data_IF_575833028656
#
_entry.id   IF_575833028656
#
_cell.length_a   1.000
_cell.length_b   1.000
_cell.length_c   1.000
_cell.angle_alpha   90.00
_cell.angle_beta   90.00
_cell.angle_gamma   90.00
#
_symmetry.space_group_name_H-M   'P 1'
#
loop_
_entity.id
_entity.type
_entity.pdbx_description
1 polymer ?
#
# COMPACT_ATOMS: atom_id res chain seq x y z
N UNK A 1 -10.92 -21.92 1.33
CA UNK A 1 -10.97 -23.28 1.83
C UNK A 1 -9.97 -23.59 2.53
N UNK A 2 -9.04 -23.73 1.35
CA UNK A 2 -7.54 -24.72 1.92
C UNK A 2 -6.82 -24.17 3.00
N UNK A 3 -6.95 -22.59 3.57
CA UNK A 3 -6.31 -22.22 4.42
C UNK A 3 -7.01 -22.38 5.95
N UNK A 4 -8.06 -22.23 5.67
CA UNK A 4 -9.03 -22.55 7.12
C UNK A 4 -8.87 -24.11 7.83
N UNK A 5 -8.79 -24.99 6.73
CA UNK A 5 -8.32 -26.43 6.84
C UNK A 5 -7.45 -26.62 7.14
N UNK A 6 -6.29 -26.38 7.08
CA UNK A 6 -4.73 -26.53 7.76
C UNK A 6 -4.91 -25.57 8.61
N UNK A 7 -5.56 -24.41 9.25
CA UNK A 7 -5.10 -23.96 10.58
C UNK A 7 -5.96 -24.69 11.37
N UNK A 8 -6.58 -25.22 10.82
CA UNK A 8 -7.50 -26.66 12.03
C UNK A 8 -6.74 -27.39 12.69
N UNK A 9 -6.10 -27.89 11.32
CA UNK A 9 -5.38 -29.38 11.76
C UNK A 9 -4.07 -28.83 12.73
N UNK A 10 -3.87 -28.09 12.23
CA UNK A 10 -2.90 -27.04 13.48
C UNK A 10 -2.87 -26.92 14.84
N UNK A 11 -4.16 -25.95 14.68
CA UNK A 11 -4.29 -25.52 16.20
C UNK A 11 -5.41 -27.03 17.01
N UNK A 12 -6.07 -27.97 16.10
CA UNK A 12 -6.11 -29.30 16.63
C UNK A 12 -4.79 -29.94 17.25
N UNK A 13 -3.68 -30.18 16.28
CA UNK A 13 -2.35 -31.03 16.53
C UNK A 13 -1.82 -30.45 18.20
N UNK A 14 -2.09 -28.35 18.09
CA UNK A 14 -1.37 -27.83 19.60
C UNK A 14 -2.07 -28.26 20.79
N UNK A 15 -3.41 -28.37 20.49
CA UNK A 15 -4.20 -28.48 21.82
C UNK A 15 -4.45 -29.80 21.99
N UNK A 16 -4.06 -30.92 21.03
CA UNK A 16 -3.96 -32.37 21.09
C UNK A 16 -2.76 -32.63 22.03
N UNK A 17 -1.54 -32.29 21.79
CA UNK A 17 -0.48 -32.02 22.70
C UNK A 17 -0.18 -31.31 23.65
N UNK A 18 -1.05 -30.14 23.72
CA UNK A 18 -1.08 -28.59 25.09
C UNK A 18 -0.78 -29.36 26.29
N UNK A 19 -1.07 -30.89 26.87
CA UNK A 19 -1.45 -31.05 28.26
C UNK A 19 -2.31 -30.07 29.15
N UNK A 20 -3.18 -29.11 28.39
CA UNK A 20 -4.32 -28.04 29.17
C UNK A 20 -4.75 -28.62 29.85
N UNK A 21 -5.43 -28.12 31.02
CA UNK A 21 -6.52 -28.59 32.01
C UNK A 21 -7.72 -28.66 31.53
N UNK A 22 -8.76 -29.03 31.39
CA UNK A 22 -10.08 -28.97 30.77
C UNK A 22 -11.09 -28.06 30.69
N UNK A 23 -10.98 -27.36 31.56
CA UNK A 23 -11.51 -25.77 31.99
C UNK A 23 -10.65 -25.12 30.41
N UNK A 24 -9.17 -25.05 30.59
CA UNK A 24 -8.98 -24.19 29.47
C UNK A 24 -9.24 -24.70 27.81
N UNK A 25 -9.40 -25.72 27.81
CA UNK A 25 -9.80 -26.44 26.67
C UNK A 25 -11.20 -26.00 26.20
N UNK A 26 -12.02 -26.31 27.42
CA UNK A 26 -13.72 -25.81 27.31
C UNK A 26 -13.67 -24.55 26.68
N UNK A 27 -12.94 -23.42 27.01
CA UNK A 27 -12.92 -21.86 26.60
C UNK A 27 -12.23 -21.78 25.00
N UNK A 28 -11.85 -22.73 24.31
CA UNK A 28 -11.35 -22.88 23.19
C UNK A 28 -12.75 -23.22 22.35
N UNK A 29 -13.22 -24.69 23.01
CA UNK A 29 -14.67 -24.78 22.10
C UNK A 29 -15.83 -24.02 22.15
N UNK A 30 -16.21 -23.50 23.69
CA UNK A 30 -16.98 -22.89 23.75
C UNK A 30 -17.64 -21.56 22.53
N UNK A 31 -18.90 -21.51 22.38
CA UNK A 31 -18.94 -20.62 21.56
C UNK A 31 -18.73 -20.89 19.98
N UNK A 32 -17.95 -22.18 19.70
CA UNK A 32 -17.16 -22.50 18.59
C UNK A 32 -15.56 -21.40 18.16
N UNK A 33 -15.21 -21.00 19.67
CA UNK A 33 -14.38 -19.85 19.49
C UNK A 33 -12.90 -20.24 18.23
N UNK A 34 -12.76 -21.64 18.23
CA UNK A 34 -11.23 -21.91 17.44
C UNK A 34 -11.53 -21.55 16.36
N UNK A 35 -13.07 -21.28 15.45
CA UNK A 35 -13.42 -20.86 13.90
C UNK A 35 -12.52 -19.14 13.77
N UNK A 36 -12.85 -18.02 15.05
CA UNK A 36 -12.44 -17.35 15.29
C UNK A 36 -10.78 -17.15 15.39
N UNK A 37 -9.83 -18.13 15.82
CA UNK A 37 -8.46 -18.61 15.93
C UNK A 37 -8.37 -19.08 14.30
N UNK A 38 -8.36 -19.80 13.62
CA UNK A 38 -8.46 -20.49 12.70
C UNK A 38 -8.70 -19.13 11.35
N UNK A 39 -9.41 -18.44 11.71
CA UNK A 39 -9.43 -17.32 10.63
C UNK A 39 -8.82 -15.98 10.44
N UNK A 40 -8.42 -15.72 11.79
CA UNK A 40 -7.79 -14.64 12.55
C UNK A 40 -6.31 -14.40 11.52
N UNK A 41 -6.37 -13.43 11.20
CA UNK A 41 -5.78 -12.87 10.07
C UNK A 41 -3.92 -12.99 10.90
N UNK A 42 -3.34 -13.13 11.41
CA UNK A 42 -2.37 -13.17 12.10
C UNK A 42 -2.20 -14.83 12.58
N UNK A 43 -3.65 -15.72 12.27
CA UNK A 43 -2.95 -16.94 12.38
C UNK A 43 -1.46 -17.41 12.34
N UNK A 44 -1.32 -18.39 13.40
CA UNK A 44 0.54 -18.73 13.00
C UNK A 44 0.84 -20.06 14.25
N UNK A 45 1.31 -21.15 13.69
CA UNK A 45 1.73 -21.99 14.67
C UNK A 45 2.59 -21.71 15.56
N UNK A 46 3.69 -20.47 15.77
CA UNK A 46 4.35 -20.34 16.80
C UNK A 46 3.43 -19.72 17.76
N UNK A 47 2.37 -18.54 17.21
CA UNK A 47 1.62 -17.92 18.08
C UNK A 47 -0.06 -19.51 18.98
N UNK A 48 0.05 -20.20 17.99
CA UNK A 48 -0.81 -21.12 18.66
C UNK A 48 0.16 -21.82 19.56
N UNK A 49 1.27 -22.83 19.58
CA UNK A 49 2.49 -22.63 20.21
C UNK A 49 2.79 -22.29 21.63
N UNK A 50 2.71 -20.90 21.21
CA UNK A 50 2.85 -19.99 22.88
C UNK A 50 1.18 -19.87 23.32
N UNK A 51 0.43 -19.81 22.98
CA UNK A 51 -0.99 -19.80 23.89
C UNK A 51 -1.22 -21.07 24.14
N UNK A 52 -0.89 -22.33 23.40
CA UNK A 52 -1.32 -23.64 23.75
C UNK A 52 -0.32 -24.17 24.69
N UNK A 53 0.77 -23.55 25.06
CA UNK A 53 1.96 -23.84 26.41
C UNK A 53 1.87 -24.19 27.58
N UNK A 54 1.69 -24.95 28.29
CA UNK A 54 0.97 -25.30 29.78
C UNK A 54 1.65 -24.51 30.50
N UNK A 55 2.92 -24.62 30.42
CA UNK A 55 3.54 -23.58 31.78
C UNK A 55 3.24 -22.02 31.57
N UNK A 56 3.40 -21.39 30.51
CA UNK A 56 2.93 -20.33 30.27
C UNK A 56 1.35 -20.11 30.41
N UNK A 57 0.28 -20.29 30.43
CA UNK A 57 -1.01 -20.70 30.30
C UNK A 57 -1.35 -20.53 31.80
N UNK A 58 -0.60 -21.49 32.52
CA UNK A 58 -1.27 -21.63 34.21
C UNK A 58 -0.63 -20.41 34.78
N UNK A 59 -0.08 -19.95 34.31
CA UNK A 59 -0.49 -18.02 35.23
C UNK A 59 -1.46 -17.34 34.59
N UNK A 60 -2.45 -17.84 33.54
CA UNK A 60 -3.44 -17.03 33.54
C UNK A 60 -4.85 -18.13 34.22
N UNK A 61 -5.42 -17.29 34.57
CA UNK A 61 -6.80 -18.21 35.15
C UNK A 61 -7.89 -18.85 34.09
N UNK A 62 -8.86 -19.39 33.97
CA UNK A 62 -9.37 -19.87 32.89
C UNK A 62 -10.42 -18.93 32.22
N UNK A 63 -10.93 -18.47 32.98
CA UNK A 63 -11.80 -17.57 32.83
C UNK A 63 -11.32 -16.17 31.96
N UNK A 64 -10.38 -15.77 32.11
CA UNK A 64 -9.33 -15.08 31.12
C UNK A 64 -8.59 -15.23 30.19
N UNK A 65 -8.89 -16.92 30.13
CA UNK A 65 -7.86 -17.56 28.98
C UNK A 65 -8.09 -17.14 27.52
N UNK A 66 -9.26 -16.87 27.19
CA UNK A 66 -9.88 -16.43 25.99
C UNK A 66 -9.73 -14.88 25.05
N UNK A 67 -9.88 -14.28 26.26
CA UNK A 67 -8.73 -12.70 26.78
C UNK A 67 -7.23 -12.88 25.67
N UNK A 68 -6.84 -13.58 26.70
CA UNK A 68 -5.66 -14.02 26.20
C UNK A 68 -4.90 -14.58 25.21
N UNK A 69 -5.81 -15.39 24.68
CA UNK A 69 -5.45 -15.94 23.26
C UNK A 69 -6.22 -14.65 21.83
N UNK A 70 -6.82 -14.10 22.03
CA UNK A 70 -7.51 -12.85 21.38
C UNK A 70 -6.26 -12.01 21.86
N UNK A 71 -5.63 -11.52 22.58
CA UNK A 71 -4.46 -10.27 22.73
C UNK A 71 -3.44 -10.95 21.95
N UNK A 72 -3.17 -12.38 22.22
CA UNK A 72 -1.72 -12.66 21.56
C UNK A 72 -2.11 -13.19 20.14
N UNK A 73 -3.34 -13.16 19.70
CA UNK A 73 -3.62 -12.93 17.97
C UNK A 73 -3.74 -11.71 17.80
N UNK A 74 -3.85 -11.05 18.69
CA UNK A 74 -4.34 -9.26 18.37
C UNK A 74 -2.30 -8.69 17.92
N UNK A 75 -1.98 -9.10 19.25
CA UNK A 75 -0.65 -8.32 19.44
C UNK A 75 0.57 -9.39 20.27
N UNK A 76 0.86 -9.92 19.00
CA UNK A 76 1.96 -11.08 18.91
C UNK A 76 3.28 -10.35 19.49
N UNK A 77 3.41 -9.12 19.77
CA UNK A 77 5.01 -8.47 19.90
C UNK A 77 5.73 -9.29 20.78
N UNK A 78 5.72 -10.10 21.78
CA UNK A 78 6.17 -10.68 23.01
C UNK A 78 6.33 -12.09 22.32
N UNK A 79 6.24 -12.45 21.26
CA UNK A 79 6.45 -14.08 20.90
C UNK A 79 7.36 -13.36 19.87
N UNK A 80 7.23 -12.56 18.82
CA UNK A 80 8.04 -12.11 18.12
C UNK A 80 9.44 -11.89 18.25
N UNK A 81 9.30 -10.91 19.69
CA UNK A 81 10.26 -9.99 20.47
C UNK A 81 11.28 -11.46 20.75
N UNK A 82 10.76 -12.33 21.60
CA UNK A 82 11.90 -13.82 21.98
C UNK A 82 12.75 -14.31 20.96
N UNK A 83 11.36 -14.85 19.92
CA UNK A 83 12.15 -15.11 19.00
C UNK A 83 13.15 -14.39 17.80
N UNK A 84 13.06 -13.64 17.98
CA UNK A 84 13.94 -12.07 16.80
C UNK A 84 15.18 -12.29 17.84
N UNK A 85 14.69 -11.63 18.89
CA UNK A 85 16.19 -11.13 19.89
C UNK A 85 17.04 -12.29 20.49
N UNK A 86 16.22 -13.64 20.68
CA UNK A 86 17.00 -14.26 21.47
C UNK A 86 17.51 -16.22 20.29
N UNK A 87 16.51 -16.14 19.31
CA UNK A 87 16.35 -17.56 18.20
C UNK A 87 16.97 -17.09 17.14
N UNK A 88 17.30 -16.01 17.06
CA UNK A 88 18.36 -15.06 15.22
C UNK A 88 18.80 -14.91 15.45
N UNK A 89 19.91 -15.02 14.02
CA UNK A 89 21.53 -14.56 13.82
C UNK A 89 21.09 -13.05 13.11
N UNK A 90 21.82 -12.19 13.61
CA UNK A 90 21.90 -10.87 13.34
C UNK A 90 21.52 -10.86 11.39
N UNK A 91 22.40 -12.01 10.67
CA UNK A 91 21.97 -12.27 9.25
C UNK A 91 20.84 -12.28 9.02
N UNK A 92 19.95 -13.03 9.60
CA UNK A 92 18.70 -13.27 9.15
C UNK A 92 17.46 -12.06 9.83
N UNK A 93 18.25 -11.44 11.03
CA UNK A 93 17.59 -10.19 11.42
C UNK A 93 17.55 -9.37 10.06
N UNK A 94 18.75 -8.94 9.78
CA UNK A 94 18.98 -8.41 8.02
C UNK A 94 18.01 -8.41 6.93
N UNK A 95 18.05 -9.32 6.80
CA UNK A 95 16.97 -9.84 5.79
C UNK A 95 15.40 -9.22 6.04
N UNK A 96 15.21 -9.65 7.66
CA UNK A 96 14.11 -9.60 7.84
C UNK A 96 13.61 -8.18 7.62
N UNK A 97 14.86 -7.10 8.22
CA UNK A 97 14.62 -5.31 8.42
C UNK A 97 14.70 -5.05 6.76
N UNK A 98 15.48 -5.83 5.71
CA UNK A 98 15.35 -5.22 4.64
C UNK A 98 14.00 -5.51 4.00
N UNK A 99 13.32 -6.63 4.16
CA UNK A 99 11.67 -6.60 3.32
C UNK A 99 10.77 -6.02 4.35
N UNK A 100 11.27 -6.04 5.43
CA UNK A 100 10.36 -4.64 6.54
C UNK A 100 9.92 -3.01 5.92
N UNK A 101 10.81 -2.72 5.13
CA UNK A 101 11.71 -1.48 5.24
C UNK A 101 11.31 -0.96 3.60
N UNK A 102 11.38 -2.63 2.60
CA UNK A 102 10.93 -2.66 1.54
C UNK A 102 9.30 -2.88 1.13
N UNK A 103 8.44 -2.20 2.47
CA UNK A 103 6.77 -2.40 2.20
C UNK A 103 6.80 -4.07 2.30
N UNK A 104 7.14 -4.56 2.96
CA UNK A 104 7.22 -5.82 3.43
C UNK A 104 6.99 -7.23 2.27
N UNK A 105 7.61 -6.18 0.88
CA UNK A 105 8.12 -7.41 -0.16
C UNK A 105 9.11 -7.02 -0.60
N UNK A 106 9.49 -7.84 -1.10
CA UNK A 106 11.67 -7.37 -2.09
C UNK A 106 12.04 -8.37 -2.71
N UNK A 107 12.13 -8.27 -4.33
CA UNK A 107 12.78 -9.80 -5.25
C UNK A 107 14.32 -9.91 -4.93
N UNK A 108 14.52 -11.00 -4.84
CA UNK A 108 15.20 -11.81 -4.23
C UNK A 108 16.65 -11.24 -4.97
N UNK A 109 16.97 -10.39 -6.22
CA UNK A 109 17.70 -9.65 -6.47
C UNK A 109 18.32 -8.64 -5.79
N UNK A 110 17.36 -7.83 -5.20
CA UNK A 110 17.41 -6.88 -4.75
C UNK A 110 17.40 -6.78 -2.89
N UNK A 111 16.99 -7.94 -2.68
CA UNK A 111 17.33 -8.34 -1.58
C UNK A 111 18.76 -8.57 -0.80
N UNK A 112 19.39 -9.85 -1.80
CA UNK A 112 20.70 -9.84 -1.91
C UNK A 112 21.83 -8.67 -2.29
N UNK A 113 21.56 -7.97 -3.14
CA UNK A 113 21.88 -6.83 -3.36
C UNK A 113 22.64 -5.87 -1.94
N UNK A 114 20.88 -5.95 -1.49
CA UNK A 114 20.92 -4.90 -0.15
C UNK A 114 21.67 -5.58 0.93
N UNK A 115 21.41 -7.24 1.18
CA UNK A 115 21.72 -7.43 2.08
C UNK A 115 23.40 -7.08 2.40
N UNK A 116 24.01 -7.61 0.94
CA UNK A 116 25.62 -7.53 0.81
C UNK A 116 26.14 -5.79 1.31
N UNK A 117 25.35 -5.02 0.77
CA UNK A 117 25.36 -3.60 1.08
C UNK A 117 25.63 -3.55 2.40
N UNK A 118 24.33 -3.94 3.13
CA UNK A 118 23.86 -3.75 4.37
C UNK A 118 24.86 -4.61 5.45
N UNK A 119 25.41 -5.70 4.79
CA UNK A 119 26.84 -6.09 6.10
C UNK A 119 28.08 -5.17 5.78
N UNK A 120 27.97 -4.30 5.04
CA UNK A 120 29.58 -3.70 4.63
C UNK A 120 29.29 -2.27 5.83
N UNK A 121 28.10 -1.81 5.69
CA UNK A 121 27.95 -0.15 6.24
C UNK A 121 27.15 -0.62 7.98
N UNK A 122 26.92 -1.76 8.41
CA UNK A 122 25.96 -2.37 9.43
C UNK A 122 27.45 -2.97 9.99
N UNK A 123 26.95 -2.36 11.51
CA UNK A 123 27.71 -3.34 12.57
C UNK A 123 27.16 -4.84 12.39
N UNK A 124 27.32 -5.96 12.06
CA UNK A 124 26.60 -7.31 12.34
C UNK A 124 27.64 -8.33 13.19
N UNK A 125 27.16 -9.48 14.01
CA UNK A 125 28.09 -10.02 14.48
C UNK A 125 27.92 -10.97 13.91
N UNK A 126 28.64 -11.22 13.16
CA UNK A 126 29.12 -12.74 11.95
C UNK A 126 29.19 -14.20 12.87
N UNK A 127 29.90 -13.80 14.00
CA UNK A 127 29.48 -15.23 14.75
C UNK A 127 30.66 -16.05 14.35
N UNK A 128 30.12 -17.57 14.84
CA UNK A 128 31.49 -18.36 14.24
C UNK A 128 31.28 -18.63 12.53
N UNK A 129 32.11 -19.46 12.60
CA UNK A 129 33.28 -19.85 10.96
C UNK A 129 31.96 -20.68 9.69
N UNK A 130 30.55 -20.20 10.52
CA UNK A 130 29.30 -20.72 9.61
C UNK A 130 29.07 -19.43 8.36
N UNK A 131 28.53 -20.21 7.52
CA UNK A 131 28.34 -19.52 6.20
C UNK A 131 27.22 -18.52 6.30
N UNK A 132 27.55 -17.11 6.37
CA UNK A 132 27.03 -15.81 6.01
C UNK A 132 26.26 -15.30 4.63
N UNK A 133 26.69 -16.27 3.92
CA UNK A 133 26.59 -15.86 2.56
C UNK A 133 24.88 -15.47 2.31
N UNK A 134 24.48 -15.18 1.60
CA UNK A 134 23.08 -14.88 1.13
C UNK A 134 22.24 -16.00 0.88
N UNK A 135 23.07 -16.92 0.22
CA UNK A 135 22.18 -18.21 -0.27
C UNK A 135 21.98 -19.12 1.18
N UNK A 136 22.99 -19.26 2.26
CA UNK A 136 22.57 -19.94 3.05
C UNK A 136 21.29 -19.02 4.11
N UNK A 137 22.29 -17.62 4.38
CA UNK A 137 21.12 -17.08 5.14
C UNK A 137 19.55 -17.06 5.05
N UNK A 138 19.55 -17.05 3.61
CA UNK A 138 18.01 -17.04 2.71
C UNK A 138 17.37 -18.26 3.16
N UNK A 139 17.97 -19.34 2.78
CA UNK A 139 17.42 -20.54 3.52
C UNK A 139 16.70 -20.97 4.96
N UNK A 140 17.66 -20.21 5.95
CA UNK A 140 17.02 -19.89 7.29
C UNK A 140 16.36 -19.10 7.18
N UNK A 141 15.98 -17.80 7.14
CA UNK A 141 15.10 -17.10 6.77
C UNK A 141 13.59 -17.33 6.12
N UNK A 142 13.38 -18.33 5.23
CA UNK A 142 12.27 -19.38 4.75
C UNK A 142 11.55 -19.94 5.54
N UNK A 143 12.63 -20.70 6.54
CA UNK A 143 12.20 -21.55 7.75
C UNK A 143 11.39 -20.47 8.69
N UNK A 144 11.58 -19.56 8.90
CA UNK A 144 11.53 -18.49 9.84
C UNK A 144 10.37 -17.33 9.84
N UNK A 145 11.16 -16.56 8.96
CA UNK A 145 10.66 -14.88 9.32
C UNK A 145 9.98 -14.68 7.71
N UNK A 146 10.61 -15.48 6.73
CA UNK A 146 10.38 -14.94 5.69
C UNK A 146 9.43 -16.30 4.64
N UNK A 147 8.53 -15.88 3.87
CA UNK A 147 8.19 -16.69 2.69
C UNK A 147 9.10 -16.19 1.11
N UNK A 148 8.94 -17.61 0.83
CA UNK A 148 10.17 -17.42 -0.74
C UNK A 148 8.93 -18.05 -2.03
N UNK A 149 8.11 -16.74 -2.84
CA UNK A 149 7.19 -16.45 -3.96
C UNK A 149 7.65 -16.70 -4.95
N UNK A 150 7.71 -17.54 -6.22
CA UNK A 150 8.01 -17.42 -7.48
C UNK A 150 6.93 -16.75 -8.24
N UNK A 151 7.59 -15.51 -8.88
CA UNK A 151 6.62 -14.78 -9.64
C UNK A 151 7.19 -15.04 -11.07
N UNK A 152 8.05 -15.24 -11.09
CA UNK A 152 8.18 -15.97 -13.07
C UNK A 152 9.35 -17.07 -12.87
N UNK A 153 9.89 -17.07 -14.70
CA UNK A 153 10.87 -18.17 -14.84
C UNK A 153 12.24 -17.74 -14.25
N UNK A 154 12.88 -18.21 -12.99
CA UNK A 154 13.55 -18.21 -11.87
C UNK A 154 13.46 -16.83 -11.15
N UNK A 155 12.60 -15.70 -11.42
CA UNK A 155 12.10 -15.26 -10.46
C UNK A 155 11.42 -14.93 -9.12
N UNK A 156 12.06 -14.57 -8.28
CA UNK A 156 11.51 -14.90 -6.81
C UNK A 156 11.61 -13.76 -6.09
N UNK A 157 10.22 -13.18 -5.26
CA UNK A 157 10.08 -12.42 -4.25
C UNK A 157 10.21 -12.90 -3.17
N UNK A 158 10.90 -12.36 -1.87
CA UNK A 158 10.65 -12.25 -0.18
C UNK A 158 9.70 -11.71 0.33
N UNK A 159 8.78 -12.42 0.80
CA UNK A 159 7.33 -11.55 1.62
C UNK A 159 7.45 -11.85 3.29
N UNK A 160 7.03 -10.98 3.93
CA UNK A 160 7.00 -11.87 5.34
C UNK A 160 6.35 -12.93 5.83
N UNK A 161 6.31 -13.57 6.65
CA UNK A 161 6.13 -15.23 6.95
C UNK A 161 4.35 -14.65 7.49
N UNK A 162 4.51 -13.82 7.92
CA UNK A 162 3.24 -13.48 8.88
C UNK A 162 3.22 -11.72 9.28
N UNK A 163 2.28 -10.99 8.61
CA UNK A 163 2.25 -9.41 8.88
C UNK A 163 2.51 -8.96 10.21
N UNK A 164 2.06 -9.30 11.38
CA UNK A 164 2.55 -8.87 12.33
C UNK A 164 3.96 -8.87 12.70
N UNK A 165 4.83 -9.42 11.64
CA UNK A 165 6.63 -9.04 12.02
C UNK A 165 6.82 -7.53 11.88
N UNK A 166 5.91 -7.44 11.01
CA UNK A 166 6.12 -5.52 10.83
C UNK A 166 5.40 -5.12 11.58
N UNK A 167 4.56 -5.26 12.06
CA UNK A 167 4.28 -4.71 13.55
C UNK A 167 4.64 -4.49 14.84
N UNK A 168 5.73 -5.60 15.09
CA UNK A 168 6.63 -5.95 16.10
C UNK A 168 7.83 -4.82 15.56
N UNK A 169 8.60 -4.92 14.32
CA UNK A 169 9.86 -4.74 14.53
C UNK A 169 9.57 -3.17 14.04
N UNK A 170 8.37 -2.49 13.66
CA UNK A 170 8.06 -0.98 13.84
C UNK A 170 7.91 -0.39 15.33
N UNK A 171 7.21 -1.58 15.90
CA UNK A 171 7.41 -1.28 17.56
C UNK A 171 8.88 -1.33 18.34
N UNK A 172 9.12 -2.14 18.02
CA UNK A 172 10.54 -2.84 18.88
C UNK A 172 12.07 -1.25 18.31
N UNK A 173 11.74 -1.24 17.13
CA UNK A 173 12.91 -0.28 16.33
C UNK A 173 12.61 1.26 15.74
N UNK A 174 11.11 1.26 15.74
CA UNK A 174 11.34 3.05 15.37
C UNK A 174 12.09 4.00 15.57
N UNK A 175 12.85 3.70 17.23
CA UNK A 175 14.00 4.94 17.92
C UNK A 175 14.91 4.67 17.41
N UNK A 176 14.63 3.48 16.38
CA UNK A 176 16.79 3.70 15.89
C UNK A 176 17.03 3.96 14.76
N UNK A 177 17.24 4.93 15.23
CA UNK A 177 17.50 6.08 13.89
C UNK A 177 18.75 5.60 12.62
N UNK A 178 19.81 5.07 13.71
CA UNK A 178 20.89 4.86 12.76
C UNK A 178 20.95 2.99 12.23
N UNK A 179 20.38 2.29 12.87
CA UNK A 179 19.98 1.00 12.08
C UNK A 179 18.96 1.44 10.99
N UNK A 180 17.74 2.08 11.05
CA UNK A 180 16.68 2.65 9.80
C UNK A 180 17.35 2.90 8.79
N UNK A 181 18.52 4.02 9.02
CA UNK A 181 19.15 4.87 8.48
C UNK A 181 20.22 3.88 7.12
N UNK A 182 20.25 3.04 7.89
CA UNK A 182 21.61 1.72 7.02
C UNK A 182 20.95 0.88 6.25
N UNK A 183 19.62 0.17 6.84
CA UNK A 183 19.15 -0.38 5.94
C UNK A 183 17.93 0.21 5.05
N UNK A 184 17.77 1.43 4.90
CA UNK A 184 17.53 2.70 3.69
C UNK A 184 18.74 2.61 2.90
N UNK A 185 19.75 3.00 3.58
CA UNK A 185 21.37 3.47 2.19
C UNK A 185 21.37 1.95 1.93
N UNK A 186 20.77 0.62 2.34
CA UNK A 186 21.06 -0.49 1.46
C UNK A 186 20.36 -1.00 0.57
N UNK A 187 18.63 -0.55 0.78
CA UNK A 187 17.66 -0.52 0.15
C UNK A 187 17.96 0.22 -1.17
N UNK A 188 18.12 1.72 -0.89
CA UNK A 188 18.08 2.38 -1.89
C UNK A 188 17.16 2.30 -2.82
N UNK A 189 15.87 2.51 -2.76
CA UNK A 189 14.59 1.93 -3.35
C UNK A 189 13.62 3.06 -3.03
N UNK A 190 13.09 3.93 -4.00
CA UNK A 190 11.58 4.32 -4.16
C UNK A 190 10.72 4.09 -2.63
N UNK A 191 10.27 2.84 -2.97
CA UNK A 191 9.20 2.12 -2.40
C UNK A 191 9.55 1.76 -0.86
N UNK A 192 11.05 1.96 -0.53
CA UNK A 192 11.95 1.97 1.16
C UNK A 192 11.05 3.75 1.68
N UNK A 193 10.97 4.59 0.56
CA UNK A 193 11.36 5.86 0.91
C UNK A 193 9.54 6.51 1.12
N UNK A 194 8.64 6.05 0.26
CA UNK A 194 7.37 5.73 0.46
C UNK A 194 7.03 5.33 1.37
N UNK A 195 7.60 4.02 2.11
CA UNK A 195 7.30 3.33 3.12
C UNK A 195 7.53 4.24 4.38
N UNK A 196 8.56 4.82 4.15
CA UNK A 196 9.38 5.20 5.82
C UNK A 196 7.92 6.73 5.73
N UNK A 197 7.84 7.54 4.66
CA UNK A 197 6.99 8.27 4.65
C UNK A 197 5.30 8.38 5.43
N UNK A 198 5.24 6.93 5.02
CA UNK A 198 3.91 6.23 5.08
C UNK A 198 4.01 6.16 6.57
N UNK A 199 5.11 5.56 7.20
CA UNK A 199 5.38 4.78 8.85
C UNK A 199 5.33 6.41 9.15
N UNK A 200 5.97 7.22 8.75
CA UNK A 200 5.86 8.38 9.58
C UNK A 200 4.68 9.58 9.53
N UNK A 201 3.88 9.64 8.55
CA UNK A 201 2.43 10.34 8.97
C UNK A 201 1.81 9.01 9.91
N UNK A 202 1.95 7.90 9.89
CA UNK A 202 1.10 7.39 11.31
C UNK A 202 1.92 7.14 12.43
N UNK A 203 2.43 7.61 12.66
CA UNK A 203 3.28 8.31 13.93
C UNK A 203 4.48 6.96 14.55
N UNK A 204 4.08 5.93 13.76
CA UNK A 204 5.13 4.81 13.80
C UNK A 204 6.59 5.11 13.79
N UNK A 205 7.25 6.03 13.55
CA UNK A 205 8.53 6.35 13.74
C UNK A 205 8.77 7.83 14.75
N UNK A 206 8.96 8.17 15.14
CA UNK A 206 9.14 9.75 15.71
C UNK A 206 9.85 10.63 15.14
N UNK A 207 9.03 11.90 15.14
CA UNK A 207 9.54 12.85 14.43
C UNK A 207 10.76 13.01 14.50
N UNK A 208 11.75 13.29 15.56
CA UNK A 208 12.82 13.30 15.87
C UNK A 208 14.32 12.54 15.07
N UNK A 209 13.37 11.22 15.23
CA UNK A 209 14.10 9.68 14.40
C UNK A 209 14.05 10.07 12.74
N UNK A 210 12.77 10.46 12.60
CA UNK A 210 12.45 10.81 10.56
C UNK A 210 13.46 11.86 10.92
N UNK A 211 13.87 12.85 11.23
CA UNK A 211 14.89 13.94 10.92
C UNK A 211 16.35 13.12 10.80
N UNK A 212 16.95 12.98 11.62
CA UNK A 212 17.93 12.36 11.80
C UNK A 212 17.91 10.74 10.64
N UNK A 213 17.51 10.75 10.28
CA UNK A 213 17.44 9.39 9.07
C UNK A 213 17.21 10.52 7.59
N UNK A 214 16.65 11.28 7.53
CA UNK A 214 16.58 12.25 6.41
C UNK A 214 17.62 12.50 6.26
N UNK A 215 18.54 13.45 7.60
CA UNK A 215 19.80 14.23 7.54
C UNK A 215 20.85 13.17 6.97
N UNK A 216 21.02 11.48 7.74
CA UNK A 216 21.72 10.40 7.33
C UNK A 216 21.50 10.02 5.64
N UNK A 217 20.43 10.32 5.00
CA UNK A 217 19.86 10.05 3.79
C UNK A 217 20.82 11.01 2.84
N UNK A 218 20.56 12.34 3.05
CA UNK A 218 21.14 13.41 2.42
C UNK A 218 22.68 13.09 2.70
N UNK A 219 23.72 13.15 3.52
CA UNK A 219 25.23 13.31 3.70
C UNK A 219 25.09 11.77 3.06
N UNK A 220 24.29 10.90 2.73
CA UNK A 220 25.28 9.39 2.25
C UNK A 220 24.92 9.41 0.70
N UNK A 221 23.59 10.06 0.33
CA UNK A 221 23.27 9.93 -1.27
C UNK A 221 23.67 11.30 -1.95
N UNK A 222 23.23 12.45 -1.28
CA UNK A 222 22.62 13.79 -2.38
C UNK A 222 23.81 13.89 -3.34
N UNK A 223 25.47 14.28 -3.23
CA UNK A 223 26.01 14.11 -4.13
C UNK A 223 26.18 13.42 -5.09
N UNK A 224 26.30 12.00 -4.92
CA UNK A 224 25.64 11.09 -6.51
C UNK A 224 24.66 11.37 -6.72
N UNK A 225 23.31 11.13 -6.13
CA UNK A 225 22.08 11.61 -6.54
C UNK A 225 22.38 12.44 -7.43
N UNK A 226 22.42 14.01 -7.28
CA UNK A 226 22.63 15.31 -7.66
C UNK A 226 23.13 14.73 -9.44
N UNK A 227 24.55 14.42 -9.14
CA UNK A 227 25.45 13.67 -10.25
C UNK A 227 24.80 12.95 -11.36
N UNK A 228 24.12 11.81 -10.97
CA UNK A 228 23.39 10.65 -11.58
C UNK A 228 21.59 11.64 -11.83
N UNK A 229 21.72 12.79 -11.69
CA UNK A 229 20.31 13.59 -12.02
C UNK A 229 18.96 12.60 -11.84
N UNK A 230 19.35 11.81 -10.42
CA UNK A 230 17.86 10.72 -9.68
C UNK A 230 16.94 11.82 -9.16
N UNK A 231 16.27 12.29 -9.78
CA UNK A 231 15.13 13.77 -8.72
C UNK A 231 14.49 13.17 -8.43
N UNK A 232 13.59 12.20 -8.96
CA UNK A 232 12.80 11.35 -7.84
C UNK A 232 12.86 11.17 -6.63
N UNK A 233 14.31 10.39 -6.50
CA UNK A 233 15.02 9.85 -5.20
C UNK A 233 15.43 11.00 -4.26
N UNK A 234 15.51 12.18 -4.92
CA UNK A 234 15.61 13.73 -3.87
C UNK A 234 14.74 14.13 -3.35
N UNK A 235 13.72 13.69 -4.49
CA UNK A 235 11.96 14.38 -4.15
C UNK A 235 11.69 13.71 -2.85
N UNK A 236 11.93 12.21 -2.93
CA UNK A 236 11.04 11.44 -1.80
C UNK A 236 12.12 11.46 -0.30
N UNK A 237 13.00 11.43 -0.64
CA UNK A 237 13.84 12.19 0.63
C UNK A 237 13.96 13.49 1.14
N UNK A 238 13.14 14.13 0.66
CA UNK A 238 13.17 15.83 0.48
C UNK A 238 11.97 15.97 1.72
N UNK A 239 11.04 15.09 0.89
CA UNK A 239 9.75 15.53 0.95
C UNK A 239 9.17 14.47 2.57
N UNK A 240 9.94 13.83 3.24
CA UNK A 240 10.13 13.25 4.37
C UNK A 240 9.70 14.22 5.63
N UNK A 241 10.72 15.10 5.64
CA UNK A 241 10.33 16.73 6.30
C UNK A 241 11.06 17.52 5.63
N UNK A 242 10.53 18.31 4.58
CA UNK A 242 11.07 19.98 3.60
C UNK A 242 11.44 21.16 4.56
N UNK A 243 10.34 20.92 5.82
CA UNK A 243 11.19 21.56 6.93
C UNK A 243 12.30 21.70 7.72
N UNK A 244 12.88 20.36 7.47
CA UNK A 244 14.36 20.66 8.14
C UNK A 244 14.95 21.42 7.62
N UNK A 245 15.53 22.61 8.98
CA UNK A 245 16.28 23.46 8.59
C UNK A 245 17.63 23.29 8.47
N UNK A 246 18.15 22.15 8.77
CA UNK A 246 19.38 21.39 8.56
C UNK A 246 19.61 21.32 6.92
N UNK A 247 18.69 21.19 6.49
CA UNK A 247 18.91 20.76 4.97
C UNK A 247 18.61 21.58 4.12
N UNK A 248 17.93 22.76 4.46
CA UNK A 248 17.86 24.24 3.54
C UNK A 248 18.15 24.17 2.62
N UNK A 249 19.98 23.97 3.13
CA UNK A 249 20.56 24.78 1.55
C UNK A 249 20.96 23.61 0.90
N UNK A 250 20.64 22.88 1.02
CA UNK A 250 20.86 21.23 0.09
C UNK A 250 19.50 21.02 -0.55
N UNK A 251 18.27 20.92 0.09
CA UNK A 251 17.10 20.94 -0.75
C UNK A 251 16.82 22.19 -1.52
N UNK A 252 17.29 23.56 -1.52
CA UNK A 252 17.48 24.79 -2.42
C UNK A 252 18.17 24.15 -3.22
N UNK A 253 19.33 23.65 -3.36
CA UNK A 253 20.29 23.43 -4.44
C UNK A 253 19.77 22.39 -4.94
N UNK A 254 18.88 21.76 -4.71
CA UNK A 254 18.79 20.34 -5.41
C UNK A 254 17.45 21.05 -6.29
N UNK A 255 16.69 21.49 -5.63
CA UNK A 255 15.05 22.40 -6.27
C UNK A 255 15.74 23.53 -7.26
N UNK A 256 16.82 24.05 -6.96
CA UNK A 256 17.08 25.38 -8.24
C UNK A 256 18.08 24.37 -9.45
N UNK A 257 18.24 23.38 -9.34
CA UNK A 257 19.31 22.37 -10.36
C UNK A 257 18.54 21.92 -10.89
N UNK A 258 17.24 21.31 -10.04
CA UNK A 258 16.02 20.17 -10.98
C UNK A 258 14.74 21.47 -11.99
N UNK A 259 14.89 22.73 -11.56
CA UNK A 259 13.53 23.30 -12.20
C UNK A 259 14.83 24.02 -13.52
N UNK A 260 15.98 24.45 -13.91
CA UNK A 260 16.64 24.65 -14.25
C UNK A 260 17.23 23.49 -15.05
N UNK A 261 17.04 22.33 -14.97
CA UNK A 261 17.73 21.45 -15.60
C UNK A 261 17.10 21.30 -17.10
N UNK A 262 17.88 21.05 -18.30
CA UNK A 262 17.46 20.68 -19.28
C UNK A 262 16.52 19.08 -19.43
N UNK A 263 15.16 19.52 -19.63
CA UNK A 263 14.34 18.31 -20.31
C UNK A 263 14.03 17.23 -18.54
N UNK A 264 14.31 17.80 -17.80
CA UNK A 264 14.44 16.87 -15.96
C UNK A 264 12.90 16.26 -16.33
N UNK A 265 13.07 14.72 -16.06
CA UNK A 265 11.81 13.95 -15.77
C UNK A 265 11.65 13.71 -14.68
N UNK A 266 10.18 13.81 -13.87
CA UNK A 266 9.76 13.44 -12.70
C UNK A 266 8.79 12.69 -12.64
N UNK A 267 8.65 11.66 -11.75
CA UNK A 267 7.58 10.93 -11.45
C UNK A 267 6.41 10.99 -10.24
N UNK A 268 7.58 11.52 -9.00
CA UNK A 268 6.83 11.98 -7.77
C UNK A 268 6.23 13.23 -8.03
N UNK A 269 5.50 13.78 -8.83
CA UNK A 269 5.34 15.10 -9.46
C UNK A 269 4.26 15.97 -8.12
N UNK A 270 3.66 15.36 -7.29
CA UNK A 270 2.40 15.71 -6.22
C UNK A 270 3.43 16.05 -5.17
N UNK A 271 4.53 14.81 -4.94
CA UNK A 271 5.59 15.24 -3.96
C UNK A 271 6.66 16.39 -4.14
N UNK A 272 6.50 16.69 -5.46
CA UNK A 272 7.51 17.73 -5.66
C UNK A 272 6.79 19.32 -5.66
N UNK A 273 5.29 18.99 -5.88
CA UNK A 273 4.88 20.25 -5.84
C UNK A 273 4.41 20.36 -4.73
N UNK A 274 4.10 19.80 -3.54
CA UNK A 274 3.98 19.97 -2.51
C UNK A 274 5.36 21.02 -1.28
N UNK A 275 6.53 20.59 -2.01
CA UNK A 275 7.72 20.77 -1.69
C UNK A 275 8.01 22.36 -2.23
N UNK A 276 7.51 22.64 -3.58
CA UNK A 276 8.12 23.41 -4.13
C UNK A 276 6.96 24.67 -4.09
N UNK A 277 5.55 24.57 -3.28
CA UNK A 277 4.68 25.01 -2.74
C UNK A 277 4.70 25.75 -1.35
N UNK A 278 5.58 25.24 -0.49
CA UNK A 278 5.76 25.23 1.35
C UNK A 278 6.87 24.96 1.69
N UNK A 279 8.00 24.84 0.79
CA UNK A 279 9.31 25.27 0.84
C UNK A 279 10.02 26.26 1.61
N UNK A 280 10.70 26.89 2.50
CA UNK A 280 10.85 27.96 3.11
C UNK A 280 12.77 27.93 3.42
N UNK A 281 13.32 28.12 2.50
CA UNK A 281 13.45 29.33 1.92
C UNK A 281 12.50 29.30 0.46
N UNK A 282 11.58 30.24 0.31
CA UNK A 282 10.77 30.53 -1.24
C UNK A 282 11.96 30.04 -2.82
N UNK A 283 11.48 29.49 -3.86
CA UNK A 283 12.07 29.17 -4.57
C UNK A 283 11.51 30.21 -5.44
N UNK A 284 12.70 31.04 -6.09
CA UNK A 284 12.30 31.78 -7.32
C UNK A 284 12.48 31.15 -8.40
N UNK A 285 11.05 31.28 -9.21
CA UNK A 285 10.91 30.67 -10.22
C UNK A 285 10.77 32.01 -11.18
N UNK A 286 11.65 31.38 -12.65
CA UNK A 286 12.19 32.75 -13.89
C UNK A 286 10.44 32.46 -14.61
N UNK A 287 10.51 31.00 -15.02
CA UNK A 287 9.28 30.77 -15.86
C UNK A 287 8.72 29.24 -15.06
N UNK A 288 7.82 28.87 -15.47
CA UNK A 288 7.17 27.40 -15.17
C UNK A 288 7.56 26.25 -16.38
N UNK A 289 8.22 26.38 -17.12
CA UNK A 289 8.95 25.41 -18.30
C UNK A 289 8.80 24.21 -17.93
N UNK A 290 9.47 23.87 -17.23
CA UNK A 290 10.34 23.06 -16.06
C UNK A 290 8.84 21.88 -16.34
N UNK A 291 7.56 22.38 -15.75
CA UNK A 291 6.40 21.71 -15.61
C UNK A 291 6.09 20.73 -17.18
N UNK A 292 6.97 21.37 -18.13
CA UNK A 292 6.05 21.03 -19.52
C UNK A 292 6.73 18.62 -19.44
N UNK A 293 7.94 19.13 -18.95
CA UNK A 293 8.20 17.42 -18.79
C UNK A 293 7.98 16.69 -17.52
N UNK A 294 7.16 17.39 -16.60
CA UNK A 294 6.67 16.76 -15.33
C UNK A 294 5.17 16.74 -15.67
N UNK A 295 4.03 16.69 -16.31
CA UNK A 295 2.71 16.76 -16.74
C UNK A 295 2.79 15.16 -17.80
N UNK A 296 2.92 14.21 -17.07
CA UNK A 296 2.91 13.18 -18.15
C UNK A 296 1.09 13.43 -18.66
N UNK A 297 1.50 12.31 -19.31
CA UNK A 297 -0.19 12.23 -20.10
C UNK A 297 -2.00 11.45 -19.69
N UNK A 298 -0.73 11.04 -18.57
CA UNK A 298 -1.63 10.51 -17.34
C UNK A 298 -1.31 10.76 -15.73
N UNK A 299 -2.23 11.20 -15.07
CA UNK A 299 -1.83 11.90 -13.52
C UNK A 299 -3.46 10.98 -12.94
N UNK A 300 -2.76 10.63 -11.75
CA UNK A 300 -4.35 10.10 -10.96
C UNK A 300 -4.73 11.06 -10.37
N UNK A 301 -6.19 11.27 -9.78
CA UNK A 301 -6.67 12.53 -9.18
C UNK A 301 -6.44 13.63 -8.80
N UNK A 302 -5.52 12.83 -7.40
CA UNK A 302 -4.92 13.23 -6.17
C UNK A 302 -3.83 14.21 -7.11
N UNK A 303 -2.99 13.99 -7.73
CA UNK A 303 -1.42 14.23 -8.10
C UNK A 303 -2.37 15.70 -9.27
N UNK A 304 -3.79 15.24 -9.81
CA UNK A 304 -4.04 16.53 -10.62
C UNK A 304 -4.76 17.46 -10.21
N UNK A 305 -5.47 17.35 -8.96
CA UNK A 305 -5.69 18.18 -8.57
C UNK A 305 -4.45 18.97 -7.55
N UNK A 306 -3.64 18.54 -7.10
CA UNK A 306 -2.57 19.72 -6.56
C UNK A 306 -1.58 19.92 -7.61
N UNK A 307 -1.83 19.49 -8.60
CA UNK A 307 -1.42 20.18 -10.00
C UNK A 307 -2.08 21.96 -10.02
N UNK A 308 -3.04 21.45 -10.21
CA UNK A 308 -4.32 22.47 -10.62
C UNK A 308 -4.18 23.75 -9.49
N UNK A 309 -3.91 23.08 -8.39
CA UNK A 309 -3.87 23.90 -6.78
C UNK A 309 -2.42 24.47 -7.06
N UNK A 310 -1.39 24.18 -7.24
CA UNK A 310 0.09 24.83 -7.83
C UNK A 310 -0.37 25.70 -8.64
N UNK A 311 -0.88 25.56 -9.76
CA UNK A 311 -1.01 26.55 -11.40
C UNK A 311 -2.21 28.18 -10.64
N UNK A 312 -2.92 27.68 -9.92
CA UNK A 312 -3.86 28.57 -9.34
C UNK A 312 -2.80 29.77 -8.20
N UNK A 313 -1.87 28.80 -7.06
CA UNK A 313 -1.48 29.55 -5.85
C UNK A 313 -0.05 30.62 -6.79
N UNK A 314 0.52 29.76 -8.04
CA UNK A 314 1.33 30.71 -8.48
C UNK A 314 0.54 31.37 -9.64
N UNK A 315 -0.30 31.73 -10.36
CA UNK A 315 -0.77 32.44 -11.18
C UNK A 315 0.05 31.98 -12.56
N UNK A 316 -0.11 30.70 -12.78
CA UNK A 316 0.61 30.32 -13.91
C UNK A 316 -0.89 30.43 -14.97
N UNK A 317 -0.07 31.35 -16.39
CA UNK A 317 -0.85 31.15 -17.55
C UNK A 317 -0.41 31.05 -18.68
N UNK A 318 0.69 30.12 -18.65
CA UNK A 318 1.44 29.55 -19.61
C UNK A 318 0.44 28.32 -20.41
N UNK A 319 0.04 29.12 -21.73
CA UNK A 319 -0.85 28.58 -22.74
C UNK A 319 -0.61 26.78 -22.68
N UNK A 320 1.02 26.43 -22.58
CA UNK A 320 0.76 25.18 -23.30
C UNK A 320 0.51 24.18 -22.23
N UNK A 321 1.20 24.83 -20.62
CA UNK A 321 0.95 23.97 -19.39
C UNK A 321 -0.61 23.83 -19.39
N UNK A 322 -1.62 25.03 -19.59
CA UNK A 322 -2.94 24.90 -19.47
C UNK A 322 -3.42 23.96 -20.35
N UNK A 323 -3.46 23.97 -21.38
CA UNK A 323 -3.27 22.70 -22.44
C UNK A 323 -3.50 21.42 -21.98
N UNK A 324 -2.24 21.25 -21.60
CA UNK A 324 -1.68 19.72 -21.16
C UNK A 324 -2.56 20.08 -20.09
N UNK A 325 -2.73 20.75 -19.20
CA UNK A 325 -3.73 20.07 -17.89
C UNK A 325 -5.73 20.55 -18.49
N UNK A 326 -5.79 20.87 -19.58
CA UNK A 326 -7.10 20.63 -20.13
C UNK A 326 -7.36 19.51 -20.56
N UNK A 327 -6.16 19.16 -21.78
CA UNK A 327 -6.55 17.48 -21.53
C UNK A 327 -6.15 16.35 -20.60
N UNK A 328 -5.59 16.63 -19.58
CA UNK A 328 -5.80 15.69 -18.23
C UNK A 328 -6.83 15.85 -17.87
N UNK A 329 -7.84 16.82 -17.57
CA UNK A 329 -8.91 16.52 -17.00
C UNK A 329 -9.81 16.02 -17.98
N UNK A 330 -10.12 16.33 -18.98
CA UNK A 330 -10.70 15.51 -20.14
C UNK A 330 -10.36 13.96 -20.17
N UNK A 331 -8.90 13.95 -20.20
CA UNK A 331 -8.84 12.09 -19.98
C UNK A 331 -9.08 11.22 -18.93
N UNK A 332 -9.11 12.44 -17.16
CA UNK A 332 -9.45 12.14 -16.69
C UNK A 332 -11.16 11.35 -16.65
N UNK A 333 -12.23 12.53 -16.89
CA UNK A 333 -13.61 12.06 -16.79
C UNK A 333 -13.89 11.40 -18.19
N UNK A 334 -13.02 11.04 -19.32
CA UNK A 334 -13.09 10.37 -20.70
C UNK A 334 -13.19 8.28 -19.39
N UNK A 335 -12.17 8.35 -18.87
CA UNK A 335 -11.58 7.23 -18.02
C UNK A 335 -13.05 7.04 -17.02
N UNK A 336 -13.54 7.75 -16.42
CA UNK A 336 -14.90 7.84 -15.62
C UNK A 336 -15.82 6.88 -16.29
N UNK A 337 -16.42 7.88 -17.61
CA UNK A 337 -17.51 7.25 -18.14
C UNK A 337 -17.65 5.99 -18.36
N UNK A 338 -15.90 5.60 -19.20
CA UNK A 338 -16.09 4.14 -20.09
C UNK A 338 -15.40 2.83 -18.68
N UNK A 339 -15.48 3.45 -17.38
CA UNK A 339 -14.78 2.28 -16.20
C UNK A 339 -15.93 2.07 -15.10
N UNK A 340 -16.57 3.61 -15.03
CA UNK A 340 -17.36 3.69 -13.66
C UNK A 340 -18.90 3.26 -14.06
N UNK A 341 -19.90 3.39 -13.66
CA UNK A 341 -21.45 2.73 -13.75
C UNK A 341 -21.49 4.47 -13.31
N UNK A 342 -21.40 4.81 -14.09
CA UNK A 342 -21.99 6.29 -13.39
C UNK A 342 -23.63 6.62 -13.17
N UNK A 343 -24.35 5.39 -12.86
CA UNK A 343 -25.51 5.01 -12.27
C UNK A 343 -26.45 6.01 -12.44
N UNK A 344 -26.36 6.35 -14.26
CA UNK A 344 -27.38 7.11 -14.66
C UNK A 344 -28.53 6.15 -15.03
N UNK A 345 -29.99 6.85 -14.47
CA UNK A 345 -30.91 6.41 -14.51
C UNK A 345 -31.53 6.42 -15.99
N UNK A 346 -31.01 5.89 -17.29
CA UNK A 346 -31.44 5.07 -18.30
C UNK A 346 -32.71 4.80 -18.49
N UNK A 347 -33.42 4.23 -17.24
CA UNK A 347 -34.28 3.94 -17.54
C UNK A 347 -35.56 5.02 -17.04
N UNK A 348 -35.57 5.76 -16.64
CA UNK A 348 -36.48 6.99 -16.61
C UNK A 348 -36.41 7.97 -17.38
N UNK A 349 -35.50 7.53 -18.81
CA UNK A 349 -35.17 8.44 -19.76
C UNK A 349 -35.89 7.60 -21.30
N UNK A 350 -36.53 6.60 -20.89
CA UNK A 350 -36.92 5.70 -21.95
C UNK A 350 -38.18 5.47 -22.27
N UNK A 351 -38.30 6.79 -23.15
CA UNK A 351 -39.97 6.68 -23.53
C UNK A 351 -40.95 5.33 -23.90
N UNK A 352 -40.37 4.81 -24.79
CA UNK A 352 -41.32 3.48 -25.13
C UNK A 352 -39.98 1.53 -25.63
N UNK A 353 -40.72 0.86 -24.92
CA UNK A 353 -40.02 -0.43 -24.65
C UNK A 353 -40.52 -1.23 -25.76
N UNK A 354 -39.79 -1.22 -27.01
CA UNK A 354 -39.80 -2.19 -27.93
C UNK A 354 -38.37 -2.43 -28.70
N UNK A 355 -37.74 -3.07 -27.98
CA UNK A 355 -36.57 -3.29 -28.91
C UNK A 355 -36.60 -4.06 -29.86
N UNK A 356 -35.44 -3.52 -30.86
CA UNK A 356 -34.55 -3.07 -31.18
C UNK A 356 -35.12 -1.87 -31.18
N UNK A 357 -36.01 -1.27 -31.28
CA UNK A 357 -36.55 0.65 -31.13
C UNK A 357 -37.33 1.02 -30.02
N UNK A 358 -35.98 1.83 -29.28
CA UNK A 358 -36.45 2.35 -28.21
C UNK A 358 -36.38 3.93 -28.52
N UNK A 359 -37.42 5.06 -27.54
CA UNK A 359 -37.52 6.16 -27.53
C UNK A 359 -36.66 6.74 -26.48
N UNK A 360 -35.51 7.10 -26.74
CA UNK A 360 -34.55 8.01 -25.51
C UNK A 360 -34.94 9.47 -25.41
N UNK A 361 -34.67 10.27 -24.39
CA UNK A 361 -34.67 11.62 -23.81
C UNK A 361 -33.21 11.51 -23.35
N UNK A 362 -32.25 11.72 -25.11
CA UNK A 362 -30.91 12.58 -25.09
C UNK A 362 -30.48 13.33 -24.21
N UNK A 363 -31.43 14.85 -24.32
CA UNK A 363 -31.45 15.63 -23.38
C UNK A 363 -31.44 15.38 -21.96
N UNK A 364 -32.03 14.47 -21.88
CA UNK A 364 -31.86 13.81 -20.03
C UNK A 364 -30.76 13.57 -19.72
N UNK A 365 -30.88 12.27 -20.53
CA UNK A 365 -29.40 11.71 -20.12
C UNK A 365 -28.09 12.69 -20.07
N UNK A 366 -27.83 13.64 -21.37
CA UNK A 366 -27.05 14.15 -21.38
C UNK A 366 -26.92 15.40 -20.22
N UNK A 367 -28.01 16.08 -19.88
CA UNK A 367 -28.35 16.29 -18.18
C UNK A 367 -27.64 15.68 -17.13
N UNK A 368 -27.82 14.26 -16.78
CA UNK A 368 -28.03 13.32 -15.75
C UNK A 368 -26.31 13.20 -15.85
N UNK A 369 -25.92 13.11 -16.93
CA UNK A 369 -24.06 12.72 -17.16
C UNK A 369 -23.49 14.09 -16.67
N UNK A 370 -24.14 15.39 -17.16
CA UNK A 370 -23.33 16.73 -17.02
C UNK A 370 -23.09 17.05 -15.57
N UNK A 371 -24.36 16.87 -14.59
CA UNK A 371 -24.68 16.66 -12.82
C UNK A 371 -23.49 15.94 -12.18
N UNK A 372 -23.35 14.79 -13.14
CA UNK A 372 -22.20 13.59 -12.55
C UNK A 372 -21.21 14.01 -12.75
N UNK A 373 -20.07 14.58 -13.83
CA UNK A 373 -19.55 14.59 -14.23
C UNK A 373 -19.28 16.60 -13.40
N UNK A 374 -20.07 16.94 -13.45
CA UNK A 374 -19.57 18.33 -13.02
C UNK A 374 -19.46 17.77 -10.99
N UNK A 375 -19.99 16.69 -10.43
CA UNK A 375 -19.89 16.43 -9.03
C UNK A 375 -18.41 15.61 -9.04
N UNK A 376 -17.81 14.99 -9.99
CA UNK A 376 -16.39 14.77 -9.69
C UNK A 376 -15.75 15.77 -9.71
N UNK A 377 -15.76 16.98 -10.81
CA UNK A 377 -15.09 18.15 -10.38
C UNK A 377 -15.25 19.49 -9.79
N UNK A 378 -16.28 18.79 -8.42
CA UNK A 378 -16.08 20.21 -7.37
C UNK A 378 -14.79 19.52 -6.37
N UNK A 379 -13.88 18.83 -6.66
CA UNK A 379 -12.94 18.54 -5.90
C UNK A 379 -11.94 19.53 -6.73
N UNK A 380 -11.92 19.68 -7.74
CA UNK A 380 -11.02 20.31 -8.70
C UNK A 380 -11.20 21.71 -8.02
N UNK A 381 -9.48 22.95 -8.90
CA UNK A 381 -9.55 23.57 -8.27
C UNK A 381 -10.24 24.75 -9.12
N UNK A 382 -11.50 25.23 -8.79
CA UNK A 382 -12.40 26.05 -9.84
C UNK A 382 -11.62 27.50 -10.51
N UNK A 383 -10.94 28.14 -9.93
CA UNK A 383 -9.80 28.94 -10.60
C UNK A 383 -9.13 28.51 -11.79
N UNK A 384 -8.34 27.44 -11.51
CA UNK A 384 -8.38 27.10 -12.92
C UNK A 384 -9.29 26.31 -14.08
N UNK A 385 -10.31 25.95 -13.65
CA UNK A 385 -11.28 25.45 -14.70
C UNK A 385 -12.19 26.80 -15.15
N UNK A 386 -12.32 27.64 -14.39
CA UNK A 386 -12.80 29.06 -15.41
C UNK A 386 -11.19 29.74 -15.87
N UNK A 387 -10.04 29.53 -15.92
CA UNK A 387 -9.37 30.11 -16.70
C UNK A 387 -8.92 29.40 -17.73
N UNK A 388 -9.14 28.17 -17.87
CA UNK A 388 -9.40 27.00 -19.01
C UNK A 388 -10.62 27.35 -20.04
N UNK A 389 -11.47 27.96 -19.20
CA UNK A 389 -12.66 27.76 -20.19
C UNK A 389 -13.52 26.76 -20.38
N UNK A 390 -13.01 25.63 -19.05
CA UNK A 390 -13.73 24.12 -19.11
C UNK A 390 -15.03 24.16 -19.05
N UNK A 391 -15.58 23.47 -20.21
CA UNK A 391 -16.59 21.83 -19.99
C UNK A 391 -17.08 21.60 -20.50
N UNK A 392 -18.03 20.63 -19.65
CA UNK A 392 -18.20 19.02 -19.70
C UNK A 392 -18.93 18.57 -20.79
N UNK A 393 -19.71 19.72 -21.64
CA UNK A 393 -20.41 19.82 -23.20
C UNK A 393 -19.60 18.88 -24.15
N UNK A 394 -18.02 19.62 -24.40
CA UNK A 394 -17.20 18.95 -25.26
C UNK A 394 -17.15 17.19 -25.12
N UNK A 395 -16.97 16.77 -23.98
CA UNK A 395 -17.10 15.42 -23.93
C UNK A 395 -18.22 14.85 -23.78
N UNK A 396 -19.80 15.40 -23.48
CA UNK A 396 -21.10 15.14 -23.76
C UNK A 396 -21.06 14.83 -25.05
N UNK A 397 -20.92 15.70 -25.42
CA UNK A 397 -20.93 16.00 -27.16
C UNK A 397 -20.64 14.58 -28.00
N UNK A 398 -19.39 13.94 -27.58
CA UNK A 398 -18.83 12.91 -28.39
C UNK A 398 -19.13 11.35 -27.55
N UNK A 399 -20.46 11.72 -26.65
CA UNK A 399 -20.83 10.57 -26.71
C UNK A 399 -22.16 9.52 -26.85
N UNK A 400 -21.76 8.85 -27.63
CA UNK A 400 -23.33 7.76 -28.01
C UNK A 400 -23.88 7.35 -27.41
N UNK A 401 -25.15 7.85 -27.04
CA UNK A 401 -26.02 7.66 -25.64
C UNK A 401 -26.93 6.69 -26.50
N UNK A 402 -26.96 6.41 -27.61
CA UNK A 402 -28.05 5.06 -28.10
C UNK A 402 -27.02 4.15 -27.80
N UNK A 403 -25.96 4.01 -28.00
CA UNK A 403 -25.12 2.66 -27.27
C UNK A 403 -25.11 2.36 -26.37
N UNK A 404 -24.91 3.56 -25.42
CA UNK A 404 -24.71 3.45 -24.17
C UNK A 404 -26.08 3.15 -23.40
N UNK A 405 -27.57 3.04 -23.70
CA UNK A 405 -28.50 3.27 -23.63
C UNK A 405 -29.03 1.41 -24.11
N UNK A 406 -28.18 0.87 -25.27
CA UNK A 406 -28.60 -0.55 -25.99
C UNK A 406 -27.64 -1.50 -24.69
N UNK A 407 -26.91 -1.31 -24.41
CA UNK A 407 -25.76 -1.91 -23.43
C UNK A 407 -26.68 -1.67 -22.20
N UNK A 408 -27.24 -1.06 -21.62
CA UNK A 408 -27.89 -1.09 -20.49
C UNK A 408 -29.53 -1.79 -20.68
N UNK A 409 -30.34 -1.71 -21.72
CA UNK A 409 -31.07 -2.68 -22.43
C UNK A 409 -31.04 -4.14 -22.27
N UNK A 410 -29.62 -4.14 -23.09
CA UNK A 410 -29.17 -5.69 -22.98
C UNK A 410 -29.16 -6.61 -21.99
N UNK A 411 -28.68 -5.87 -20.75
CA UNK A 411 -28.32 -6.19 -19.19
C UNK A 411 -29.40 -6.42 -18.67
N UNK A 412 -30.60 -5.32 -19.15
CA UNK A 412 -31.66 -5.62 -18.08
C UNK A 412 -32.74 -6.55 -18.96
N UNK A 413 -32.80 -7.05 -19.99
CA UNK A 413 -33.22 -8.14 -20.57
C UNK A 413 -32.37 -9.61 -20.39
N UNK A 414 -30.88 -9.47 -20.31
CA UNK A 414 -30.55 -10.92 -19.48
C UNK A 414 -31.23 -11.08 -17.95
N UNK A 415 -31.36 -9.92 -17.10
CA UNK A 415 -31.80 -10.20 -15.96
C UNK A 415 -33.14 -10.91 -15.57
N UNK A 416 -34.60 -10.40 -16.82
CA UNK A 416 -35.55 -10.85 -17.23
C UNK A 416 -36.03 -12.42 -17.81
N UNK A 417 -34.51 -12.79 -18.49
CA UNK A 417 -34.61 -14.03 -18.95
C UNK A 417 -34.32 -15.34 -18.05
N UNK A 418 -33.89 -15.15 -16.66
CA UNK A 418 -33.27 -15.66 -15.44
C UNK A 418 -34.35 -16.11 -15.03
N UNK A 419 -35.30 -15.85 -14.85
CA UNK A 419 -36.93 -15.97 -14.14
C UNK A 419 -37.16 -17.48 -14.54
N UNK A 420 -36.77 -18.82 -14.96
CA UNK A 420 -36.90 -20.00 -15.26
C UNK A 420 -36.39 -20.48 -14.06
N UNK A 421 -35.72 -21.00 -12.93
CA UNK A 421 -35.43 -22.24 -12.14
C UNK A 421 -33.59 -21.85 -12.06
N UNK A 422 -33.55 -22.07 -10.65
CA UNK A 422 -33.99 -22.71 -9.44
C UNK A 422 -32.88 -22.84 -8.27
N UNK A 423 -33.72 -23.03 -6.94
CA UNK A 423 -33.41 -22.94 -5.80
C UNK A 423 -32.38 -24.25 -5.75
N UNK A 424 -31.19 -23.16 -5.63
CA UNK A 424 -30.01 -24.31 -4.98
C UNK A 424 -29.90 -23.50 -3.54
N UNK A 425 -30.10 -23.88 -2.65
CA UNK A 425 -29.26 -23.81 -1.36
C UNK A 425 -28.66 -24.86 -1.25
N UNK A 426 -27.49 -24.35 -1.41
CA UNK A 426 -25.82 -25.09 -0.98
C UNK A 426 -25.05 -24.34 -0.24
N UNK A 427 -25.95 -24.32 1.32
CA UNK A 427 -25.19 -24.46 2.47
C UNK A 427 -25.16 -25.49 3.15
N UNK A 428 -24.11 -26.43 3.03
CA UNK A 428 -23.64 -27.45 4.09
C UNK A 428 -22.47 -28.08 3.25
N UNK A 429 -21.45 -27.65 3.79
CA UNK A 429 -19.86 -28.87 3.44
C UNK A 429 -18.77 -28.41 4.04
N UNK A 430 -18.59 -27.11 3.88
CA UNK A 430 -17.13 -26.73 4.79
C UNK A 430 -16.98 -26.25 6.17
N UNK A 431 -18.18 -26.05 6.71
CA UNK A 431 -18.87 -25.92 7.97
C UNK A 431 -18.15 -27.16 8.94
N UNK A 432 -19.23 -28.06 8.42
CA UNK A 432 -19.16 -29.58 8.79
C UNK A 432 -17.54 -30.38 8.67
N UNK A 433 -16.84 -30.12 7.56
CA UNK A 433 -15.27 -30.49 8.03
C UNK A 433 -14.38 -30.62 8.68
N UNK A 434 -14.56 -28.94 9.38
CA UNK A 434 -14.05 -28.63 10.66
C UNK A 434 -14.73 -28.46 11.55
N UNK A 435 -15.76 -28.79 11.88
CA UNK A 435 -16.19 -28.68 13.09
C UNK A 435 -16.04 -30.80 13.26
N UNK A 436 -15.88 -31.29 12.57
CA UNK A 436 -15.62 -32.81 12.54
C UNK A 436 -14.14 -33.02 12.81
N UNK A 437 -13.23 -31.76 12.69
CA UNK A 437 -11.85 -32.24 13.35
C UNK A 437 -12.06 -31.65 15.04
N UNK A 438 -13.03 -30.69 15.40
CA UNK A 438 -13.15 -30.44 16.52
C UNK A 438 -14.09 -31.31 17.52
N UNK A 439 -14.81 -31.89 16.67
CA UNK A 439 -15.75 -32.81 17.59
C UNK A 439 -15.59 -34.32 17.99
N UNK A 440 -14.20 -34.86 17.55
CA UNK A 440 -13.52 -35.65 17.61
C UNK A 440 -13.15 -36.02 19.38
N UNK A 441 -12.93 -35.23 20.44
CA UNK A 441 -12.21 -34.81 21.04
C UNK A 441 -13.08 -35.41 22.54
#
# INVERSE_FOLDING_TARGET
MARSLRNSQILYNHIYHSNLNKEYLDKIYQDKRYKDIITHRNFNPRIIEFVTDNIRVGNTIPDDYWEYIKKNLEEPEDIWAEYFQNQTDDCIRALTFLTVFNNGKISEEKLRSSYNTFLKIHTVNLGDSSDKSFEAIRKLATKSLLNRNQIGEKKYEYVLFNPSITDFILSSYSDESELISNILKSLETEASLKYLNTISVFSKINKQCSKKIQENLFKYFFERKMEEEDWDFLILVSYLDFFNENLNKQIELFLNTLINADNPRVKNLSELLSILTDFDPEIEFKDYEFLYNFIEDFLDEDTLIDLLNFIDKFNINDKKILSQVENLIEYYLDDIIKYNDLGIDFGSHINQHSYPNFDINKRGVESDISDTLDSFLKSFNKNVLEKIEFSTSNIISRLDIDDMAMSYLENQDYENDDEMGVNYNTGTSSEDEIDAIFERS
#
